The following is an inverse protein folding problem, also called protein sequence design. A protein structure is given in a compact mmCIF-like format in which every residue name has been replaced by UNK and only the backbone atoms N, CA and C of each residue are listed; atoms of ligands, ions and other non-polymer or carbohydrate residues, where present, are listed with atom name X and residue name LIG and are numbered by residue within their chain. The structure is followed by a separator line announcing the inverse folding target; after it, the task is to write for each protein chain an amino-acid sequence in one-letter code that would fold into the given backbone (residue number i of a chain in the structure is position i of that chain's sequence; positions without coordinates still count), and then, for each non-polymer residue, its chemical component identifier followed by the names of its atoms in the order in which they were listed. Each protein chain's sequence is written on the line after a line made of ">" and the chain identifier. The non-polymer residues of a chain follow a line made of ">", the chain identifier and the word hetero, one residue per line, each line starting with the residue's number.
data_IF_068828148939
#
_entry.id   IF_068828148939
#
_cell.length_a   1.000
_cell.length_b   1.000
_cell.length_c   1.000
_cell.angle_alpha   90.00
_cell.angle_beta   90.00
_cell.angle_gamma   90.00
#
_symmetry.space_group_name_H-M   'P 1'
#
loop_
_entity.id
_entity.type
_entity.pdbx_description
1 polymer ?
#
# COMPACT_ATOMS: atom_id res chain seq x y z
N UNK A 1 -16.97 -7.67 10.14
CA UNK A 1 -18.98 -7.56 9.58
C UNK A 1 -17.70 -8.19 7.89
N UNK A 2 -16.63 -8.11 7.01
CA UNK A 2 -16.54 -8.19 5.42
C UNK A 2 -16.08 -9.92 5.51
N UNK A 3 -15.17 -9.97 6.86
CA UNK A 3 -15.02 -11.22 6.89
C UNK A 3 -15.91 -12.26 6.85
N UNK A 4 -17.48 -12.17 7.78
CA UNK A 4 -18.37 -12.77 8.17
C UNK A 4 -19.21 -12.51 6.91
N UNK A 5 -19.45 -11.76 6.02
CA UNK A 5 -19.79 -11.44 4.52
C UNK A 5 -19.23 -13.13 3.81
N UNK A 6 -17.59 -12.82 3.33
CA UNK A 6 -17.06 -13.60 2.57
C UNK A 6 -18.09 -15.76 2.98
N UNK A 7 -17.98 -15.47 4.24
CA UNK A 7 -18.28 -17.03 4.68
C UNK A 7 -19.80 -17.27 4.55
N UNK A 8 -20.56 -16.31 4.45
CA UNK A 8 -22.14 -16.32 4.53
C UNK A 8 -22.31 -16.75 3.02
N UNK A 9 -21.62 -15.97 1.79
CA UNK A 9 -21.32 -15.63 0.63
C UNK A 9 -21.26 -17.66 -0.18
N UNK A 10 -19.91 -17.75 0.64
CA UNK A 10 -19.38 -18.94 0.56
C UNK A 10 -20.74 -20.11 0.72
N UNK A 11 -21.22 -20.29 1.96
CA UNK A 11 -22.02 -20.75 2.45
C UNK A 11 -23.42 -20.70 1.68
N UNK A 12 -24.20 -19.76 0.91
CA UNK A 12 -25.19 -19.36 -0.08
C UNK A 12 -24.95 -20.18 -1.32
N UNK A 13 -23.54 -20.26 -1.75
CA UNK A 13 -23.46 -20.74 -3.46
C UNK A 13 -22.96 -21.82 -3.25
N UNK A 14 -22.62 -22.36 -2.20
CA UNK A 14 -21.88 -23.43 -2.19
C UNK A 14 -20.44 -22.96 -3.16
N UNK A 15 -19.83 -22.16 -3.05
CA UNK A 15 -18.89 -21.82 -3.93
C UNK A 15 -17.35 -21.62 -2.93
N UNK A 16 -16.51 -22.49 -2.68
CA UNK A 16 -14.82 -22.26 -2.02
C UNK A 16 -14.60 -20.66 -2.39
N UNK A 17 -14.50 -19.83 -1.90
CA UNK A 17 -13.62 -18.66 -1.89
C UNK A 17 -12.37 -18.92 -1.34
N UNK A 18 -11.21 -18.16 -1.89
CA UNK A 18 -10.17 -17.51 -1.26
C UNK A 18 -10.00 -16.60 -1.49
N UNK A 19 -9.30 -15.98 -0.24
CA UNK A 19 -9.17 -14.98 0.39
C UNK A 19 -7.55 -14.48 0.04
N UNK A 20 -6.77 -13.68 -0.85
CA UNK A 20 -5.44 -13.35 -1.23
C UNK A 20 -5.12 -11.89 -0.38
N UNK A 21 -4.45 -11.92 0.35
CA UNK A 21 -3.92 -11.22 1.51
C UNK A 21 -2.42 -10.43 1.11
N UNK A 22 -2.79 -9.27 0.22
CA UNK A 22 -1.14 -9.06 -0.19
C UNK A 22 -0.93 -7.70 1.15
N UNK A 23 0.39 -7.94 1.60
CA UNK A 23 0.64 -7.50 2.91
C UNK A 23 2.02 -7.05 3.54
N UNK A 24 2.46 -5.97 1.60
CA UNK A 24 3.99 -5.91 2.30
C UNK A 24 4.10 -4.51 2.95
N UNK A 25 3.16 -3.42 3.92
CA UNK A 25 2.40 -2.53 4.50
C UNK A 25 2.17 -3.05 5.45
N UNK A 26 2.27 -4.06 6.53
CA UNK A 26 1.45 -4.45 7.66
C UNK A 26 2.12 -4.12 9.00
N UNK A 27 3.59 -3.24 8.77
CA UNK A 27 4.54 -2.68 9.36
C UNK A 27 4.08 -1.19 9.13
N UNK A 28 4.08 -0.86 8.76
CA UNK A 28 3.95 0.84 8.45
C UNK A 28 1.86 1.32 8.73
N UNK A 29 2.28 1.23 9.66
CA UNK A 29 1.04 1.52 10.77
C UNK A 29 1.25 2.65 11.80
N UNK A 30 0.47 3.86 11.23
CA UNK A 30 0.32 4.73 12.23
C UNK A 30 -0.25 4.91 13.70
N UNK A 31 -0.47 5.78 14.69
CA UNK A 31 -1.27 6.58 15.76
C UNK A 31 -1.88 5.37 16.43
N UNK A 32 -1.45 4.31 16.85
CA UNK A 32 -1.93 2.91 17.80
C UNK A 32 -2.57 2.18 16.88
N UNK A 33 -2.93 2.02 15.40
CA UNK A 33 -4.22 1.35 14.99
C UNK A 33 -3.77 0.21 14.47
N UNK A 34 -4.70 -0.90 15.27
CA UNK A 34 -4.78 -2.27 15.32
C UNK A 34 -4.76 -3.09 14.02
N UNK A 35 -3.35 -3.14 13.21
CA UNK A 35 -4.26 -4.37 12.28
C UNK A 35 -5.28 -5.29 12.11
N UNK A 36 -5.83 -5.51 11.58
CA UNK A 36 -6.58 -7.28 11.38
C UNK A 36 -6.20 -7.82 10.11
N UNK A 37 -5.05 -9.08 11.07
CA UNK A 37 -4.94 -10.01 9.83
C UNK A 37 -5.61 -10.96 9.00
N UNK A 38 -6.18 -10.89 8.52
CA UNK A 38 -7.40 -11.68 7.79
C UNK A 38 -6.90 -13.44 8.14
N UNK A 39 -5.86 -13.56 8.06
CA UNK A 39 -5.56 -14.66 8.08
C UNK A 39 -6.34 -15.38 9.52
N UNK A 40 -6.31 -14.09 10.61
CA UNK A 40 -6.59 -14.45 12.07
C UNK A 40 -8.57 -14.92 11.86
N UNK A 41 -8.99 -14.06 10.35
CA UNK A 41 -10.59 -14.33 11.10
C UNK A 41 -10.95 -15.28 10.05
N UNK A 42 -10.41 -15.59 8.39
CA UNK A 42 -10.87 -16.67 7.63
C UNK A 42 -9.75 -17.52 7.37
N UNK A 43 -10.12 -18.57 7.30
CA UNK A 43 -9.80 -20.11 7.13
C UNK A 43 -8.65 -20.54 5.79
N UNK A 44 -9.55 -20.31 4.41
CA UNK A 44 -9.16 -19.91 3.35
C UNK A 44 -8.51 -19.12 2.73
N UNK A 45 -7.04 -18.38 3.60
CA UNK A 45 -6.85 -17.29 3.87
C UNK A 45 -5.12 -17.71 2.88
N UNK A 46 -4.35 -16.81 1.89
CA UNK A 46 -3.29 -17.12 1.26
C UNK A 46 -2.63 -15.55 1.45
N UNK A 47 -1.71 -15.65 2.15
CA UNK A 47 -0.58 -14.40 2.14
C UNK A 47 0.07 -13.72 1.54
N UNK A 48 0.46 -12.73 0.95
CA UNK A 48 1.15 -12.09 0.20
C UNK A 48 2.48 -11.19 1.19
N UNK A 49 3.40 -11.17 1.04
CA UNK A 49 4.35 -10.57 1.70
C UNK A 49 5.89 -10.61 1.64
N UNK A 50 6.00 -8.97 1.46
CA UNK A 50 7.57 -8.90 1.15
C UNK A 50 8.02 -7.51 1.86
N UNK A 51 9.44 -7.98 1.47
CA UNK A 51 10.28 -7.18 2.82
C UNK A 51 10.12 -5.92 1.77
N UNK A 52 9.92 -5.46 0.98
CA UNK A 52 10.02 -4.15 -0.09
C UNK A 52 9.56 -2.98 0.64
N UNK A 53 9.08 -3.00 1.76
CA UNK A 53 8.54 -2.09 2.17
C UNK A 53 9.19 -1.38 3.63
N UNK A 54 8.68 -2.57 4.22
CA UNK A 54 9.18 -2.43 5.98
C UNK A 54 10.90 -2.34 6.07
N UNK A 55 11.73 -3.37 5.08
CA UNK A 55 13.05 -2.86 5.39
C UNK A 55 13.52 -2.34 4.30
N UNK A 56 12.60 -1.28 3.30
CA UNK A 56 12.97 -0.40 2.05
C UNK A 56 14.57 -1.07 1.03
N UNK A 57 14.15 -2.49 0.79
CA UNK A 57 14.45 -3.39 -0.30
C UNK A 57 13.48 -3.46 -1.19
N UNK A 58 13.02 -2.87 -1.75
CA UNK A 58 12.74 -2.91 -3.18
C UNK A 58 13.14 -3.87 -4.22
N UNK A 59 14.44 -3.27 -4.50
CA UNK A 59 15.69 -4.02 -5.00
C UNK A 59 16.14 -5.09 -5.23
N UNK A 60 15.68 -5.94 -4.01
CA UNK A 60 16.35 -7.17 -3.69
C UNK A 60 15.41 -8.66 -4.21
N UNK A 61 14.10 -7.99 -4.16
CA UNK A 61 12.71 -8.62 -5.01
C UNK A 61 12.43 -9.90 -4.17
N UNK A 62 12.58 -10.14 -2.74
CA UNK A 62 12.39 -10.48 -1.41
C UNK A 62 10.71 -11.02 -1.36
N UNK A 63 10.51 -12.05 -0.73
CA UNK A 63 9.03 -12.17 -0.17
C UNK A 63 8.63 -13.57 0.06
N UNK A 64 7.41 -13.87 0.51
CA UNK A 64 7.18 -15.13 0.61
C UNK A 64 5.62 -15.07 0.36
N UNK A 65 5.38 -16.69 -0.35
CA UNK A 65 3.64 -16.46 0.18
C UNK A 65 3.06 -17.57 1.18
N UNK A 66 2.36 -17.58 1.72
CA UNK A 66 1.97 -18.04 3.38
C UNK A 66 0.70 -18.59 3.10
N UNK A 67 0.25 -20.34 2.68
CA UNK A 67 -1.17 -20.79 2.55
C UNK A 67 -1.61 -20.84 4.02
N UNK A 68 -3.15 -20.34 4.76
CA UNK A 68 -3.09 -20.39 5.53
C UNK A 68 -3.28 -22.41 6.14
N UNK A 69 -3.14 -22.69 7.30
CA UNK A 69 -2.84 -23.71 8.12
C UNK A 69 -4.21 -24.40 8.31
N UNK A 70 -4.98 -23.74 8.21
CA UNK A 70 -6.69 -23.90 8.13
C UNK A 70 -6.99 -24.01 6.89
N UNK A 71 -6.70 -23.80 5.78
CA UNK A 71 -7.26 -23.70 4.55
C UNK A 71 -7.44 -24.55 4.03
N UNK A 72 -8.71 -25.36 3.20
CA UNK A 72 -9.07 -26.13 2.46
C UNK A 72 -8.28 -26.54 1.66
N UNK A 73 -7.83 -27.70 1.57
CA UNK A 73 -6.72 -28.60 0.69
C UNK A 73 -5.20 -27.67 0.15
N UNK A 74 -4.83 -27.10 1.56
CA UNK A 74 -3.75 -26.28 1.82
C UNK A 74 -2.68 -27.21 0.62
N UNK A 75 -2.31 -28.26 0.89
CA UNK A 75 -1.07 -28.64 0.47
C UNK A 75 -1.35 -29.08 -1.36
N UNK A 76 -2.58 -28.69 -1.82
CA UNK A 76 -2.44 -28.79 -3.29
C UNK A 76 -2.81 -27.25 -3.84
N UNK A 77 -2.86 -26.27 -2.85
CA UNK A 77 -2.40 -24.90 -3.24
C UNK A 77 -1.15 -24.63 -2.97
N UNK A 78 -0.39 -25.03 -1.88
CA UNK A 78 1.18 -24.99 -1.82
C UNK A 78 1.43 -25.28 -2.93
N UNK A 79 1.58 -26.64 -3.24
CA UNK A 79 2.42 -27.36 -4.24
C UNK A 79 1.82 -26.27 -5.76
N UNK A 80 0.35 -25.91 -6.13
CA UNK A 80 0.50 -25.45 -7.14
C UNK A 80 1.10 -23.62 -7.19
N UNK A 81 1.06 -23.91 -5.67
CA UNK A 81 2.23 -22.23 -6.02
C UNK A 81 3.20 -22.00 -6.82
N UNK A 82 3.77 -23.03 -5.67
CA UNK A 82 5.20 -23.88 -6.04
C UNK A 82 5.55 -24.13 -7.34
N UNK A 83 4.48 -24.82 -8.42
CA UNK A 83 4.53 -25.42 -9.21
C UNK A 83 4.22 -23.51 -10.75
N UNK A 84 3.39 -23.16 -9.94
CA UNK A 84 3.39 -21.77 -11.25
C UNK A 84 4.66 -20.67 -10.90
N UNK A 85 4.88 -20.85 -9.66
CA UNK A 85 6.45 -19.82 -8.93
C UNK A 85 7.46 -20.61 -10.25
N UNK A 86 7.68 -21.82 -10.40
CA UNK A 86 8.44 -22.17 -11.16
C UNK A 86 8.62 -22.05 -12.77
N UNK A 87 7.14 -22.01 -13.09
CA UNK A 87 6.54 -21.69 -14.54
C UNK A 87 6.62 -20.26 -15.03
N UNK A 88 7.23 -19.55 -13.57
CA UNK A 88 7.44 -17.99 -14.41
C UNK A 88 8.76 -17.82 -14.14
N UNK A 89 9.12 -18.68 -13.90
CA UNK A 89 11.09 -18.54 -13.53
C UNK A 89 11.61 -18.26 -12.47
N UNK A 90 10.73 -18.38 -11.34
CA UNK A 90 11.11 -18.15 -9.90
C UNK A 90 11.34 -19.29 -8.95
N UNK A 91 12.52 -20.08 -8.92
CA UNK A 91 12.48 -21.38 -8.01
C UNK A 91 12.75 -20.75 -6.64
N UNK A 92 13.30 -20.45 -6.28
CA UNK A 92 13.36 -19.62 -4.61
C UNK A 92 14.29 -18.12 -4.77
N UNK A 93 13.90 -17.86 -3.77
CA UNK A 93 14.57 -16.25 -3.43
C UNK A 93 16.30 -16.48 -3.25
N UNK A 94 17.25 -15.34 -3.62
CA UNK A 94 18.36 -15.34 -3.68
C UNK A 94 18.96 -15.72 -2.10
N UNK A 95 19.73 -17.03 -1.80
CA UNK A 95 20.22 -17.28 -0.59
C UNK A 95 20.77 -15.60 0.58
N UNK A 96 21.54 -15.22 0.48
CA UNK A 96 22.17 -13.90 0.59
C UNK A 96 20.70 -13.59 1.20
N UNK A 97 19.90 -13.03 0.48
CA UNK A 97 18.82 -11.82 0.84
C UNK A 97 17.93 -13.00 1.62
N UNK A 98 17.92 -14.38 1.75
CA UNK A 98 16.39 -15.25 2.56
C UNK A 98 17.92 -14.78 4.08
N UNK A 99 18.95 -15.05 4.26
CA UNK A 99 19.77 -14.52 5.11
C UNK A 99 19.42 -13.24 5.86
N UNK A 100 19.47 -12.22 5.09
CA UNK A 100 19.47 -10.59 5.43
C UNK A 100 17.79 -10.57 6.18
N UNK A 101 17.19 -11.25 5.33
CA UNK A 101 15.41 -11.31 5.86
C UNK A 101 15.77 -12.00 7.43
N UNK A 102 16.24 -12.79 7.57
CA UNK A 102 15.85 -13.58 8.85
C UNK A 102 16.83 -13.49 10.10
N UNK A 103 18.07 -12.52 9.76
CA UNK A 103 18.46 -11.89 10.46
C UNK A 103 17.86 -10.62 10.74
N UNK A 104 17.33 -10.10 9.95
CA UNK A 104 16.11 -8.80 10.47
C UNK A 104 15.22 -8.82 11.15
N UNK A 105 14.25 -10.11 11.55
CA UNK A 105 13.00 -10.35 11.76
C UNK A 105 12.88 -9.19 12.97
N UNK A 106 11.42 -8.15 12.52
CA UNK A 106 11.07 -7.26 13.53
C UNK A 106 11.78 -5.88 13.16
N UNK A 107 12.89 -6.00 12.86
CA UNK A 107 13.21 -4.27 12.26
C UNK A 107 12.69 -4.68 10.89
N UNK A 108 12.52 -2.52 11.08
CA UNK A 108 11.53 -2.17 10.31
C UNK A 108 12.23 -0.59 9.64
N UNK A 109 11.55 -0.15 8.72
CA UNK A 109 12.55 1.15 8.04
C UNK A 109 12.49 2.05 9.05
N UNK A 110 12.51 3.43 9.12
CA UNK A 110 12.35 4.71 10.08
C UNK A 110 10.95 5.03 10.06
N UNK A 111 9.76 4.63 11.07
CA UNK A 111 8.49 4.82 10.88
C UNK A 111 8.30 6.48 11.59
N UNK A 112 9.12 6.61 12.39
CA UNK A 112 9.16 7.71 12.76
C UNK A 112 9.05 9.03 11.67
N UNK A 113 9.98 8.92 11.01
CA UNK A 113 10.40 10.07 9.78
C UNK A 113 9.39 9.75 9.04
N UNK A 114 8.48 8.30 8.76
CA UNK A 114 7.29 8.51 7.97
C UNK A 114 6.54 8.92 8.18
N UNK A 115 5.94 9.34 9.80
CA UNK A 115 5.24 9.74 10.67
C UNK A 115 4.75 11.24 10.45
N UNK A 116 6.32 11.60 10.33
CA UNK A 116 6.89 12.81 10.48
C UNK A 116 6.14 13.38 8.93
N UNK A 117 6.57 13.05 8.03
CA UNK A 117 6.71 13.28 6.90
C UNK A 117 5.53 13.12 5.61
N UNK A 118 4.08 12.25 6.58
CA UNK A 118 2.64 12.12 6.90
C UNK A 118 2.14 13.22 6.82
N UNK A 119 2.21 13.76 8.45
CA UNK A 119 1.75 14.89 9.02
C UNK A 119 2.39 16.25 7.87
N UNK A 120 3.48 16.49 7.63
CA UNK A 120 3.71 17.58 6.95
C UNK A 120 3.26 17.39 5.63
N UNK A 121 3.38 16.51 4.88
CA UNK A 121 2.45 16.49 3.60
C UNK A 121 0.90 17.01 3.43
N UNK A 122 0.60 16.27 4.66
CA UNK A 122 -0.93 16.20 4.80
C UNK A 122 -1.27 17.83 5.23
N UNK A 123 -0.59 18.43 5.82
CA UNK A 123 -0.80 19.92 6.26
C UNK A 123 -0.70 20.74 5.26
N UNK A 124 0.56 20.38 4.27
CA UNK A 124 0.30 21.09 3.16
C UNK A 124 -0.84 21.22 2.08
N UNK A 125 -1.14 20.54 2.26
CA UNK A 125 -2.27 19.91 0.85
C UNK A 125 -3.41 20.41 1.36
N UNK A 126 -3.60 19.98 3.15
CA UNK A 126 -5.00 20.54 3.56
C UNK A 126 -5.00 22.12 3.72
N UNK A 127 -3.61 22.62 3.90
CA UNK A 127 -3.25 24.15 4.07
C UNK A 127 -3.73 24.75 2.95
N UNK A 128 -3.33 24.45 1.42
CA UNK A 128 -3.47 24.86 0.56
C UNK A 128 -5.02 24.54 -0.49
N UNK A 129 -6.26 24.50 1.00
CA UNK A 129 -7.38 24.12 0.47
C UNK A 129 -7.86 22.64 -0.16
N UNK A 130 -7.10 21.69 -0.24
CA UNK A 130 -7.15 20.57 -1.09
C UNK A 130 -7.71 19.73 -0.20
N UNK A 131 -8.94 18.50 -0.05
CA UNK A 131 -9.22 17.71 0.22
C UNK A 131 -8.87 16.67 0.35
N UNK A 132 -8.16 16.00 1.58
CA UNK A 132 -7.21 14.80 1.59
C UNK A 132 -7.47 13.87 2.70
N UNK A 133 -7.05 12.60 2.47
CA UNK A 133 -7.55 11.56 3.65
C UNK A 133 -6.44 11.11 4.62
N UNK A 134 -6.32 11.56 5.33
CA UNK A 134 -5.34 11.07 6.68
C UNK A 134 -5.12 9.84 6.10
N UNK A 135 -3.77 9.17 6.18
CA UNK A 135 -3.29 7.51 5.64
C UNK A 135 -3.72 7.26 7.38
N UNK A 136 -3.92 6.57 7.93
CA UNK A 136 -3.38 5.28 8.90
C UNK A 136 -2.40 4.43 8.80
N UNK A 137 -1.82 4.19 7.46
CA UNK A 137 -0.98 3.52 7.61
C UNK A 137 0.23 3.29 5.91
N UNK A 138 1.03 2.72 5.95
CA UNK A 138 1.39 2.63 4.31
C UNK A 138 2.15 4.40 4.01
N UNK A 139 2.72 4.58 3.09
CA UNK A 139 3.24 5.85 2.44
C UNK A 139 2.35 7.12 1.69
N UNK A 140 1.41 6.85 1.19
CA UNK A 140 0.62 7.46 0.64
C UNK A 140 -0.58 8.34 0.84
N UNK A 141 -0.56 9.16 0.37
CA UNK A 141 -1.54 10.38 0.80
C UNK A 141 -2.73 10.56 -0.58
N UNK A 142 -3.91 10.43 -0.20
CA UNK A 142 -4.97 10.09 -1.53
C UNK A 142 -5.41 12.23 -1.09
N UNK A 143 -5.68 12.34 -2.12
CA UNK A 143 -6.05 14.26 -2.72
C UNK A 143 -6.72 13.88 -3.26
N UNK A 144 -8.26 14.67 -3.45
CA UNK A 144 -9.06 14.93 -4.14
C UNK A 144 -8.80 15.90 -5.13
N UNK A 145 -8.98 15.32 -6.04
CA UNK A 145 -9.29 16.55 -7.45
C UNK A 145 -10.53 17.62 -7.35
N UNK A 146 -10.25 19.35 -7.10
CA UNK A 146 -10.90 19.87 -6.93
C UNK A 146 -11.85 20.03 -8.41
N UNK A 147 -11.17 19.11 -9.61
CA UNK A 147 -12.55 19.42 -10.55
C UNK A 147 -13.21 17.73 -10.54
N UNK A 148 -12.55 16.99 -9.73
CA UNK A 148 -13.26 14.94 -9.78
C UNK A 148 -12.89 14.52 -10.81
N UNK A 149 -11.79 15.40 -12.09
CA UNK A 149 -10.87 14.32 -12.43
C UNK A 149 -9.23 13.86 -11.97
N UNK A 150 -8.53 13.06 -11.52
CA UNK A 150 -7.58 12.56 -11.22
C UNK A 150 -6.93 13.08 -12.21
N UNK A 151 -7.38 12.26 -13.78
CA UNK A 151 -5.81 13.23 -14.38
C UNK A 151 -5.32 13.99 -14.95
N UNK A 152 -6.90 14.95 -15.29
CA UNK A 152 -7.10 16.36 -15.31
C UNK A 152 -5.65 16.82 -14.32
N UNK A 153 -5.91 16.90 -12.87
CA UNK A 153 -5.33 17.08 -11.61
C UNK A 153 -3.86 16.86 -11.94
N UNK A 154 -3.51 15.26 -12.06
CA UNK A 154 -2.48 15.33 -12.74
C UNK A 154 -1.67 16.08 -13.77
N UNK A 155 -1.74 15.93 -14.59
CA UNK A 155 -1.81 16.88 -15.84
C UNK A 155 -1.13 18.36 -15.65
N UNK A 156 -2.06 19.06 -14.19
CA UNK A 156 -2.21 20.38 -14.19
C UNK A 156 -1.26 20.18 -13.34
N UNK A 157 -0.83 19.80 -12.53
CA UNK A 157 0.19 19.69 -11.30
C UNK A 157 1.43 19.43 -11.75
N UNK A 158 1.66 19.03 -12.90
CA UNK A 158 2.99 18.75 -13.40
C UNK A 158 3.56 20.39 -14.21
N UNK A 159 2.94 21.32 -13.99
CA UNK A 159 3.51 22.66 -14.65
C UNK A 159 4.16 23.05 -13.38
N UNK A 160 3.75 22.87 -12.17
CA UNK A 160 4.51 23.13 -10.72
C UNK A 160 5.48 21.79 -10.45
N UNK A 161 5.79 21.09 -11.89
CA UNK A 161 6.85 20.27 -11.24
C UNK A 161 6.22 19.06 -9.97
N UNK A 162 5.04 19.16 -9.59
CA UNK A 162 4.50 18.15 -9.18
C UNK A 162 3.87 16.72 -9.82
N UNK A 163 4.41 15.46 -9.48
CA UNK A 163 4.39 14.44 -10.22
C UNK A 163 3.29 13.53 -9.33
N UNK A 164 1.98 13.71 -9.69
CA UNK A 164 1.04 13.00 -8.43
C UNK A 164 0.41 12.02 -9.51
N UNK A 165 0.06 10.69 -8.73
CA UNK A 165 -0.52 9.51 -9.51
C UNK A 165 -1.77 9.29 -9.70
N UNK A 166 -2.24 9.48 -10.56
CA UNK A 166 -3.79 9.50 -11.03
C UNK A 166 -4.10 7.94 -10.15
N UNK A 167 -5.73 8.38 -9.27
CA UNK A 167 -5.81 7.16 -8.54
C UNK A 167 -7.15 6.26 -9.59
N UNK A 168 -7.23 6.54 -10.66
CA UNK A 168 -8.23 5.61 -11.74
C UNK A 168 -7.91 4.13 -11.42
N UNK A 169 -6.60 4.07 -11.31
CA UNK A 169 -5.43 2.74 -12.00
C UNK A 169 -5.78 1.87 -10.26
N UNK A 170 -5.67 2.50 -9.88
CA UNK A 170 -6.33 2.08 -7.93
C UNK A 170 -7.80 1.91 -7.18
N UNK A 171 -8.49 1.48 -8.66
CA UNK A 171 -10.20 1.70 -8.72
C UNK A 171 -10.79 2.59 -7.90
N UNK A 172 -10.58 3.84 -7.88
CA UNK A 172 -10.75 5.44 -7.36
C UNK A 172 -10.64 6.13 -8.04
N UNK A 173 -11.73 6.79 -8.52
CA UNK A 173 -12.09 8.13 -9.48
C UNK A 173 -11.79 9.14 -9.40
N UNK A 174 -11.53 10.50 -9.60
CA UNK A 174 -11.33 11.96 -8.90
C UNK A 174 -10.58 11.96 -8.19
N UNK A 175 -9.31 11.49 -7.61
CA UNK A 175 -7.96 11.36 -6.51
C UNK A 175 -7.01 11.09 -7.41
N UNK A 176 -5.83 12.12 -6.59
CA UNK A 176 -4.53 11.95 -6.86
C UNK A 176 -4.01 10.81 -5.84
N UNK A 177 -3.09 10.14 -6.05
CA UNK A 177 -2.03 9.59 -5.14
C UNK A 177 -0.77 10.52 -5.06
N UNK A 178 -0.15 10.83 -3.79
CA UNK A 178 0.92 11.39 -3.38
C UNK A 178 1.88 10.28 -2.96
N UNK A 179 2.81 9.93 -2.95
CA UNK A 179 4.12 9.02 -2.07
C UNK A 179 4.69 10.23 -1.48
N UNK A 180 5.04 9.85 0.06
CA UNK A 180 6.37 10.66 0.87
C UNK A 180 7.04 9.94 1.51
N UNK A 181 7.29 8.75 0.86
CA UNK A 181 8.34 8.14 1.15
C UNK A 181 9.47 8.59 0.43
N UNK A 182 9.94 10.02 0.18
CA UNK A 182 11.09 10.74 0.04
C UNK A 182 11.62 11.35 0.93
N UNK A 183 12.81 12.13 1.14
CA UNK A 183 13.43 12.88 1.91
C UNK A 183 12.64 14.12 2.24
N UNK A 184 12.54 14.57 3.82
CA UNK A 184 11.62 15.10 4.06
C UNK A 184 11.56 17.04 3.82
N UNK A 185 12.93 17.39 3.01
CA UNK A 185 13.37 18.48 2.00
C UNK A 185 12.75 18.36 1.24
N UNK A 186 12.39 17.33 0.31
CA UNK A 186 11.33 17.88 -0.85
C UNK A 186 10.38 17.83 -0.85
N UNK A 187 9.37 17.10 0.67
CA UNK A 187 8.30 17.88 1.28
C UNK A 187 8.26 19.07 1.33
N UNK A 188 9.26 19.52 1.87
CA UNK A 188 9.36 21.11 2.29
C UNK A 188 8.77 21.94 1.34
N UNK A 189 9.41 21.78 0.24
CA UNK A 189 10.05 22.23 -0.76
C UNK A 189 8.82 22.63 -1.74
N UNK A 190 7.92 21.49 -1.58
CA UNK A 190 6.42 20.90 -2.22
C UNK A 190 5.37 22.44 -2.24
N UNK A 191 5.60 22.71 -1.04
CA UNK A 191 4.64 23.66 -0.38
C UNK A 191 4.38 24.90 -1.42
N UNK A 192 5.06 25.23 -1.31
CA UNK A 192 5.37 26.59 -3.22
C UNK A 192 4.28 26.20 -4.28
N UNK A 193 5.07 24.95 -4.53
CA UNK A 193 3.99 24.60 -5.70
C UNK A 193 3.09 23.95 -5.35
N UNK A 194 2.27 23.22 -4.25
CA UNK A 194 0.78 22.97 -4.35
C UNK A 194 0.58 24.33 -3.59
N UNK A 195 0.56 25.49 -3.49
CA UNK A 195 0.36 26.67 -3.05
C UNK A 195 -0.25 27.58 -4.37
N UNK A 196 0.32 27.11 -5.69
CA UNK A 196 0.67 27.64 -6.70
C UNK A 196 -0.43 27.17 -7.65
N UNK A 197 -0.42 25.52 -7.51
CA UNK A 197 -1.40 25.21 -8.01
C UNK A 197 -3.41 25.07 -7.27
N UNK A 198 -2.91 25.15 -5.82
CA UNK A 198 -4.37 25.47 -5.06
C UNK A 198 -4.74 26.93 -5.90
N UNK A 199 -3.98 28.54 -5.72
CA UNK A 199 -4.34 29.22 -7.14
C UNK A 199 -4.85 29.30 -8.34
N UNK A 200 -4.20 28.50 -8.97
CA UNK A 200 -4.71 27.71 -10.59
C UNK A 200 -5.91 26.89 -9.98
N UNK A 201 -6.41 26.73 -9.36
CA UNK A 201 -7.71 26.21 -8.82
C UNK A 201 -8.74 26.74 -8.20
N UNK A 202 -8.22 27.98 -8.05
CA UNK A 202 -8.99 29.20 -7.25
C UNK A 202 -9.34 28.48 -5.89
N UNK A 203 -8.48 27.97 -5.42
CA UNK A 203 -8.30 28.03 -3.97
C UNK A 203 -8.23 29.07 -3.16
N UNK A 204 -7.72 29.64 -3.23
CA UNK A 204 -6.39 30.63 -2.20
C UNK A 204 -6.98 31.76 -2.85
#
# INVERSE_FOLDING_TARGET
>A
SSFVDIQDVTRRFGTEIFLISDEPYRELIYDEVKLALPVNYYNNTIVCYSWSKSLSMPGERIGYIMVSPRADRRRKIFTAICGSGRSLGFVCAPSMMQYVAAMNQGVTSDLDEYAKNRQLIYEIVTGCGFEAVRPDGAFYLFVKSPSGDGKEFSERAKKYELLLVPSDSFGIEGYVRISYCVARKQIERSEEAFRALAADYGLL
#
